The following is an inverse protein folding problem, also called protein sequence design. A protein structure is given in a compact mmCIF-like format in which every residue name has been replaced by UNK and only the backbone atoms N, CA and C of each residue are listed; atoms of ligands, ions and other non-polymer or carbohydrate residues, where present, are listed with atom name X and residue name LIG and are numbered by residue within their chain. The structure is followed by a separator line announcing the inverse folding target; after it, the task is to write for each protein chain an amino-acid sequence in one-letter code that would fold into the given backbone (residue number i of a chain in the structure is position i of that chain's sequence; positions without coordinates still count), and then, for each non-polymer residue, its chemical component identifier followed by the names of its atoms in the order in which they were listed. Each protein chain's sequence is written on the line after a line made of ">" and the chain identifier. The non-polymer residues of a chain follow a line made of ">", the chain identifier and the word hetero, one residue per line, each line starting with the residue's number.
data_IF_334059625899
#
_entry.id   IF_334059625899
#
_cell.length_a   1.000
_cell.length_b   1.000
_cell.length_c   1.000
_cell.angle_alpha   90.00
_cell.angle_beta   90.00
_cell.angle_gamma   90.00
#
_symmetry.space_group_name_H-M   'P 1'
#
loop_
_entity.id
_entity.type
_entity.pdbx_description
1 polymer ?
#
# COMPACT_ATOMS: atom_id res chain seq x y z
N UNK A 1 8.38 9.15 -10.16
CA UNK A 1 7.28 8.10 -9.28
C UNK A 1 7.47 9.20 -7.77
N UNK A 2 5.99 9.30 -7.55
CA UNK A 2 5.48 9.96 -6.45
C UNK A 2 5.69 9.39 -5.30
N UNK A 3 5.84 9.67 -3.69
CA UNK A 3 6.13 9.06 -2.49
C UNK A 3 5.11 9.84 -1.59
N UNK A 4 4.69 8.17 -0.96
CA UNK A 4 3.60 8.80 -0.18
C UNK A 4 4.38 8.45 1.40
N UNK A 5 3.75 9.26 2.78
CA UNK A 5 4.28 8.22 3.76
C UNK A 5 3.28 7.12 4.64
N UNK A 6 3.61 6.36 4.54
CA UNK A 6 2.55 5.42 5.25
C UNK A 6 3.06 5.35 6.70
N UNK A 7 2.07 6.26 7.57
CA UNK A 7 2.05 6.62 8.81
C UNK A 7 0.84 6.50 9.45
N UNK A 8 -0.01 5.15 9.44
CA UNK A 8 -1.09 5.53 10.17
C UNK A 8 -1.70 6.20 11.38
N UNK A 9 -2.84 6.99 11.57
CA UNK A 9 -2.70 7.73 12.99
C UNK A 9 -1.95 8.79 12.98
N UNK A 10 -1.05 9.25 11.98
CA UNK A 10 -0.53 10.95 11.75
C UNK A 10 -1.20 11.67 11.08
N UNK A 11 -1.20 13.05 11.39
CA UNK A 11 -1.84 13.75 11.09
C UNK A 11 -1.27 14.27 9.94
N UNK A 12 -1.96 14.82 8.75
CA UNK A 12 -1.71 15.47 7.13
C UNK A 12 -0.37 15.95 7.46
N UNK A 13 0.16 17.19 8.20
CA UNK A 13 0.95 17.86 8.44
C UNK A 13 2.47 17.05 9.12
N UNK A 14 1.95 15.90 9.74
CA UNK A 14 2.78 14.72 10.00
C UNK A 14 3.39 14.68 8.97
N UNK A 15 2.86 13.26 7.95
CA UNK A 15 2.81 13.07 7.13
C UNK A 15 3.50 13.81 5.94
N UNK A 16 3.47 15.26 5.93
CA UNK A 16 4.22 16.21 5.34
C UNK A 16 5.44 16.73 5.54
N UNK A 17 5.67 16.78 6.68
CA UNK A 17 7.08 16.63 7.41
C UNK A 17 7.82 15.47 6.84
N UNK A 18 7.06 14.10 7.06
CA UNK A 18 8.13 12.79 6.58
C UNK A 18 7.98 13.02 5.38
N UNK A 19 7.15 13.31 4.27
CA UNK A 19 7.72 13.40 3.11
C UNK A 19 8.65 14.53 2.68
N UNK A 20 8.49 15.56 3.07
CA UNK A 20 10.28 17.08 2.68
C UNK A 20 11.43 16.51 3.28
N UNK A 21 11.20 15.36 4.81
CA UNK A 21 12.53 14.68 5.08
C UNK A 21 13.25 14.37 4.12
N UNK A 22 12.57 12.78 3.48
CA UNK A 22 12.67 12.14 2.64
C UNK A 22 13.14 12.35 1.28
N UNK A 23 12.22 13.47 1.08
CA UNK A 23 12.53 14.05 -0.50
C UNK A 23 14.07 14.92 -0.21
N UNK A 24 14.63 15.69 0.39
CA UNK A 24 15.77 16.36 1.26
C UNK A 24 16.72 15.18 1.00
N UNK A 25 16.70 14.14 1.55
CA UNK A 25 17.68 13.18 0.79
C UNK A 25 17.76 12.79 0.04
N UNK A 26 16.65 12.03 -1.06
CA UNK A 26 16.73 11.83 -2.38
C UNK A 26 17.56 13.02 -2.97
N UNK A 27 16.83 14.34 -2.74
CA UNK A 27 17.91 15.53 -3.34
C UNK A 27 18.91 15.57 -3.10
N UNK A 28 19.25 15.50 -2.33
CA UNK A 28 21.16 15.11 -1.88
C UNK A 28 22.08 13.67 -2.31
N UNK A 29 20.99 13.21 -2.79
CA UNK A 29 21.65 11.69 -3.40
C UNK A 29 22.03 11.88 -4.80
N UNK A 30 21.15 13.19 -5.68
CA UNK A 30 21.04 13.29 -6.76
C UNK A 30 19.98 11.74 -7.79
N UNK A 31 19.27 11.14 -6.52
CA UNK A 31 18.76 10.16 -7.06
C UNK A 31 17.04 9.81 -6.84
N UNK A 32 16.40 9.59 -8.20
CA UNK A 32 14.87 9.59 -7.65
C UNK A 32 14.26 8.50 -7.12
N UNK A 33 13.43 8.56 -6.62
CA UNK A 33 12.77 7.88 -5.86
C UNK A 33 12.53 6.71 -5.72
N UNK A 34 12.41 6.39 -7.39
CA UNK A 34 12.05 5.46 -8.15
C UNK A 34 13.52 4.48 -8.35
N UNK A 35 15.10 4.96 -8.74
CA UNK A 35 15.84 4.12 -8.65
C UNK A 35 16.40 4.26 -7.28
N UNK A 36 15.97 5.11 -6.32
CA UNK A 36 16.65 4.56 -4.60
C UNK A 36 15.41 3.35 -4.44
N UNK A 37 14.20 3.19 -4.83
CA UNK A 37 13.40 2.02 -4.08
C UNK A 37 13.96 1.04 -5.11
N UNK A 38 13.91 1.17 -6.16
CA UNK A 38 14.42 0.10 -7.16
C UNK A 38 15.85 -0.75 -6.52
N UNK A 39 16.70 0.19 -6.20
CA UNK A 39 17.47 -0.33 -5.17
C UNK A 39 17.23 -1.35 -4.07
N UNK A 40 16.14 -0.89 -3.24
CA UNK A 40 15.28 -1.64 -1.97
C UNK A 40 14.97 -2.53 -2.11
N UNK A 41 14.09 -2.63 -3.25
CA UNK A 41 13.54 -3.82 -4.01
C UNK A 41 14.29 -5.00 -4.33
N UNK A 42 15.35 -4.72 -5.31
CA UNK A 42 16.80 -5.50 -5.45
C UNK A 42 16.98 -6.54 -4.50
N UNK A 43 17.31 -5.49 -3.86
CA UNK A 43 18.03 -6.38 -1.83
C UNK A 43 17.57 -7.47 -1.37
N UNK A 44 15.32 -6.65 -1.04
CA UNK A 44 14.83 -7.39 -0.85
C UNK A 44 14.15 -8.28 -1.28
N UNK A 45 13.86 -8.60 -2.79
CA UNK A 45 13.95 -9.64 -3.31
C UNK A 45 15.18 -10.84 -3.29
N UNK A 46 16.07 -10.21 -3.39
CA UNK A 46 17.48 -11.52 -2.81
C UNK A 46 17.07 -11.96 -1.33
N UNK A 47 16.77 -11.09 -0.42
CA UNK A 47 16.57 -11.77 0.57
C UNK A 47 15.53 -12.81 0.62
N UNK A 48 14.54 -12.46 0.24
CA UNK A 48 13.11 -13.48 -0.41
C UNK A 48 13.53 -14.49 -1.07
N UNK A 49 14.95 -14.33 -1.87
CA UNK A 49 15.49 -15.81 -2.42
C UNK A 49 16.25 -16.43 -1.86
N UNK A 50 16.09 -16.20 -0.79
CA UNK A 50 17.41 -17.20 0.37
C UNK A 50 18.67 -16.61 0.04
N UNK A 51 19.50 -15.49 -0.12
CA UNK A 51 20.74 -15.16 -0.61
C UNK A 51 21.12 -15.99 -1.82
N UNK A 52 20.72 -15.96 -2.96
CA UNK A 52 21.48 -16.87 -4.54
C UNK A 52 22.29 -16.46 -4.34
N UNK A 53 24.32 -16.70 -4.31
CA UNK A 53 25.03 -15.76 -5.00
C UNK A 53 24.92 -15.74 -6.07
N UNK A 54 24.37 -16.08 -7.04
CA UNK A 54 24.10 -15.32 -8.87
C UNK A 54 23.66 -14.69 -8.52
N UNK A 55 22.49 -14.09 -8.12
CA UNK A 55 21.29 -13.11 -7.99
C UNK A 55 21.92 -11.83 -6.96
N UNK A 56 22.66 -11.90 -6.35
CA UNK A 56 23.63 -11.20 -5.29
C UNK A 56 23.38 -9.59 -5.94
N UNK A 57 22.63 -8.14 -5.51
CA UNK A 57 22.52 -7.16 -5.70
C UNK A 57 24.09 -6.28 -6.24
N UNK A 58 24.05 -5.58 -7.24
CA UNK A 58 25.29 -4.93 -7.58
C UNK A 58 25.68 -3.91 -6.71
N UNK A 59 26.57 -3.75 -6.62
CA UNK A 59 27.38 -2.27 -5.26
C UNK A 59 26.18 -1.05 -5.77
N UNK A 60 25.90 -0.85 -7.34
CA UNK A 60 24.93 0.67 -7.03
C UNK A 60 23.59 0.14 -7.19
N UNK A 61 22.69 -0.96 -6.88
CA UNK A 61 22.10 -1.57 -6.53
C UNK A 61 21.70 -1.66 -4.58
N UNK A 62 22.92 -1.52 -4.32
CA UNK A 62 23.25 -1.50 -3.16
C UNK A 62 23.04 -0.17 -2.54
N UNK A 63 23.96 0.90 -2.93
CA UNK A 63 24.22 2.38 -2.95
C UNK A 63 22.34 3.06 -3.07
N UNK A 64 21.84 2.53 -4.05
CA UNK A 64 20.67 3.02 -4.38
C UNK A 64 19.58 2.93 -3.06
N UNK A 65 19.92 1.51 -2.57
CA UNK A 65 19.08 1.08 -1.38
C UNK A 65 19.46 1.57 -0.52
N UNK A 66 20.22 1.91 0.18
CA UNK A 66 21.09 2.52 1.35
C UNK A 66 20.46 3.94 1.13
N UNK A 67 20.08 4.64 0.01
CA UNK A 67 19.31 6.09 -0.19
C UNK A 67 18.07 5.95 0.43
N UNK A 68 17.31 4.47 -0.40
CA UNK A 68 15.80 4.79 0.20
C UNK A 68 15.81 4.19 1.60
N UNK A 69 16.44 3.50 2.05
CA UNK A 69 16.60 2.95 3.23
C UNK A 69 16.49 4.29 4.61
N UNK A 70 17.70 5.47 4.02
CA UNK A 70 18.22 6.68 4.79
C UNK A 70 16.90 7.46 4.68
N UNK A 71 16.22 7.30 2.89
CA UNK A 71 15.22 8.32 3.26
C UNK A 71 13.97 8.00 4.13
N UNK A 72 13.41 6.67 4.17
CA UNK A 72 12.50 6.54 4.90
C UNK A 72 12.59 6.42 6.56
N UNK A 73 14.46 6.06 6.52
CA UNK A 73 14.05 6.65 7.94
C UNK A 73 14.18 8.04 8.96
N UNK A 74 14.52 9.18 7.88
CA UNK A 74 14.18 10.53 7.91
C UNK A 74 12.84 10.95 7.64
N UNK A 75 12.27 10.25 7.13
CA UNK A 75 10.61 10.44 6.60
C UNK A 75 9.74 10.10 8.35
N UNK A 76 10.21 8.76 8.92
CA UNK A 76 9.55 8.56 9.96
C UNK A 76 10.25 8.94 10.77
N UNK A 77 11.33 9.57 11.78
CA UNK A 77 12.09 10.55 12.17
C UNK A 77 11.09 12.00 12.06
N UNK A 78 10.74 12.30 10.86
CA UNK A 78 10.22 13.56 10.89
C UNK A 78 8.43 13.55 11.55
N UNK A 79 8.08 12.67 10.22
CA UNK A 79 6.49 12.38 10.87
C UNK A 79 6.29 12.09 12.04
N UNK A 80 6.92 11.15 12.69
CA UNK A 80 6.82 10.85 14.25
C UNK A 80 7.56 11.65 15.18
N UNK A 81 7.76 12.69 15.14
CA UNK A 81 8.41 13.91 15.64
C UNK A 81 7.32 13.69 17.52
N UNK A 82 8.18 13.27 18.39
CA UNK A 82 7.36 13.41 20.03
C UNK A 82 6.39 12.26 19.75
N UNK A 83 6.12 11.52 18.90
CA UNK A 83 5.36 9.78 19.62
C UNK A 83 6.06 9.57 20.69
N UNK A 84 5.61 8.39 21.14
CA UNK A 84 5.65 7.41 21.99
C UNK A 84 6.41 6.22 20.87
N UNK A 85 7.18 5.80 21.89
CA UNK A 85 8.26 4.19 20.93
C UNK A 85 6.86 3.35 19.98
N UNK A 86 6.27 2.88 20.99
CA UNK A 86 5.61 2.19 20.55
C UNK A 86 4.33 2.60 19.78
N UNK A 87 4.15 4.06 19.84
CA UNK A 87 2.53 4.31 18.23
C UNK A 87 3.88 4.68 17.12
N UNK A 88 5.37 5.07 17.20
CA UNK A 88 6.33 5.29 16.52
C UNK A 88 6.56 3.66 15.87
N UNK A 89 6.50 2.74 16.51
CA UNK A 89 6.95 1.17 16.18
C UNK A 89 6.28 0.50 15.05
N UNK A 90 4.74 1.47 15.02
CA UNK A 90 3.48 1.12 13.92
C UNK A 90 3.66 1.60 12.52
N UNK A 91 4.85 2.37 12.02
CA UNK A 91 4.69 3.11 11.11
C UNK A 91 5.54 2.10 10.21
N UNK A 92 5.44 2.17 8.84
CA UNK A 92 5.91 1.13 7.54
C UNK A 92 7.10 1.84 6.65
N UNK A 93 6.68 3.40 7.02
CA UNK A 93 7.86 4.53 6.65
C UNK A 93 7.08 5.14 5.35
N UNK A 94 8.06 4.87 4.10
CA UNK A 94 7.94 5.65 2.50
C UNK A 94 7.32 4.54 1.81
N UNK A 95 6.38 4.73 0.52
CA UNK A 95 6.03 4.25 -0.63
C UNK A 95 6.30 4.95 -1.23
N UNK A 96 6.48 4.11 -2.48
CA UNK A 96 6.41 4.44 -3.51
C UNK A 96 4.84 4.49 -4.07
N UNK A 97 4.40 5.81 -4.88
CA UNK A 97 3.32 5.50 -5.87
C UNK A 97 3.78 5.48 -6.88
N UNK A 98 2.55 4.17 -7.75
CA UNK A 98 2.81 4.04 -9.21
C UNK A 98 1.13 3.90 -9.48
N UNK A 99 0.35 4.33 -9.24
CA UNK A 99 -1.23 4.65 -9.85
C UNK A 99 -1.59 6.51 -8.01
N UNK A 100 -1.18 7.40 -7.73
CA UNK A 100 -1.57 8.47 -7.32
C UNK A 100 -3.16 8.49 -7.23
N UNK A 101 -3.84 8.38 -8.25
CA UNK A 101 -5.62 8.53 -8.58
C UNK A 101 -5.88 7.58 -7.52
N UNK A 102 -5.48 6.73 -7.66
CA UNK A 102 -6.15 5.34 -6.99
C UNK A 102 -5.76 5.34 -5.55
N UNK A 103 -4.25 5.41 -4.93
CA UNK A 103 -3.71 5.12 -3.95
C UNK A 103 -3.53 6.45 -3.01
N UNK A 104 -3.62 7.48 -3.69
CA UNK A 104 -4.10 8.93 -2.81
C UNK A 104 -5.63 9.32 -2.84
N UNK A 105 -6.99 8.24 -3.08
CA UNK A 105 -7.93 8.67 -3.08
C UNK A 105 -8.70 8.85 -1.90
N UNK A 106 -9.87 9.84 -1.96
CA UNK A 106 -10.23 10.11 -0.35
C UNK A 106 -11.53 8.91 -0.40
N UNK A 107 -11.72 8.62 0.85
CA UNK A 107 -12.58 7.72 1.27
C UNK A 107 -13.58 6.98 0.48
N UNK A 108 -14.59 8.57 0.56
CA UNK A 108 -15.94 8.07 -0.54
C UNK A 108 -15.75 7.69 -2.21
N UNK A 109 -14.53 8.53 -2.73
CA UNK A 109 -13.56 8.46 -4.00
C UNK A 109 -13.34 6.68 -3.88
N UNK A 110 -12.53 5.60 -3.09
CA UNK A 110 -12.03 4.98 -2.84
C UNK A 110 -13.33 3.71 -3.09
N UNK A 111 -14.10 4.04 -1.87
CA UNK A 111 -15.47 3.23 -1.63
C UNK A 111 -16.53 2.97 -3.30
N UNK A 112 -16.49 4.17 -3.84
CA UNK A 112 -17.24 4.43 -5.10
C UNK A 112 -16.68 3.19 -6.14
N UNK A 113 -14.96 4.04 -6.88
CA UNK A 113 -14.54 2.98 -7.46
C UNK A 113 -14.19 1.91 -7.40
N UNK A 114 -13.78 1.24 -6.17
CA UNK A 114 -14.13 -0.60 -5.58
C UNK A 114 -15.58 -0.96 -6.28
N UNK A 115 -17.02 -0.39 -6.04
CA UNK A 115 -17.89 -0.88 -6.54
C UNK A 115 -17.93 -0.91 -7.78
N UNK A 116 -17.59 0.56 -8.57
CA UNK A 116 -17.69 0.28 -9.88
C UNK A 116 -16.72 -1.14 -10.54
N UNK A 117 -15.47 -1.44 -10.42
CA UNK A 117 -14.33 -2.50 -10.50
C UNK A 117 -15.37 -3.64 -10.23
N UNK A 118 -15.99 -3.91 -9.17
CA UNK A 118 -16.63 -5.05 -8.76
C UNK A 118 -17.71 -5.44 -9.28
N UNK A 119 -18.37 -4.11 -9.84
CA UNK A 119 -20.02 -4.91 -11.01
C UNK A 119 -19.40 -4.65 -12.31
N UNK A 120 -17.83 -4.60 -12.75
CA UNK A 120 -17.90 -4.95 -14.03
C UNK A 120 -16.85 -6.06 -14.14
N UNK A 121 -16.76 -6.51 -12.98
CA UNK A 121 -15.51 -7.73 -12.99
C UNK A 121 -16.66 -9.52 -13.70
N UNK A 122 -16.07 -10.16 -14.20
CA UNK A 122 -16.38 -11.52 -14.72
C UNK A 122 -15.59 -12.57 -14.78
N UNK A 123 -15.16 -12.27 -13.45
CA UNK A 123 -13.82 -13.41 -12.84
C UNK A 123 -12.94 -13.79 -13.87
N UNK A 124 -12.62 -13.52 -14.76
CA UNK A 124 -11.65 -13.69 -16.03
C UNK A 124 -10.41 -13.30 -16.04
N UNK A 125 -9.68 -12.36 -14.58
CA UNK A 125 -8.07 -11.99 -14.45
C UNK A 125 -7.60 -13.50 -14.92
N UNK A 126 -6.62 -13.00 -15.61
CA UNK A 126 -5.40 -13.63 -16.20
C UNK A 126 -4.25 -13.29 -14.88
N UNK A 127 -4.06 -11.99 -14.50
CA UNK A 127 -3.27 -11.51 -13.34
C UNK A 127 -4.12 -10.73 -12.31
N UNK A 128 -2.86 -10.16 -11.40
CA UNK A 128 -3.18 -9.65 -10.05
C UNK A 128 -4.10 -8.39 -10.18
N UNK A 129 -5.06 -8.02 -10.55
CA UNK A 129 -5.36 -6.48 -10.25
C UNK A 129 -5.43 -5.73 -8.86
N UNK A 130 -3.92 -5.02 -8.70
CA UNK A 130 -4.15 -4.91 -7.17
C UNK A 130 -4.91 -3.02 -7.09
N UNK A 131 -5.16 -2.99 -8.00
CA UNK A 131 -6.52 -1.52 -7.71
C UNK A 131 -7.32 -1.81 -6.54
N UNK A 132 -8.15 -3.04 -6.52
CA UNK A 132 -9.45 -3.02 -5.81
C UNK A 132 -8.40 -2.90 -4.41
N UNK A 133 -7.17 -3.39 -3.70
CA UNK A 133 -6.02 -3.60 -2.72
C UNK A 133 -5.85 -2.18 -2.18
N UNK A 134 -5.17 -1.32 -3.40
CA UNK A 134 -5.00 0.20 -3.07
C UNK A 134 -6.22 0.74 -2.60
N UNK A 135 -7.48 0.50 -3.38
CA UNK A 135 -8.45 1.44 -2.89
C UNK A 135 -8.74 1.10 -1.85
N UNK A 136 -8.84 -0.71 -1.01
CA UNK A 136 -9.10 -0.60 0.20
C UNK A 136 -8.45 -0.09 1.40
N UNK A 137 -6.98 -0.06 1.15
CA UNK A 137 -5.88 1.18 1.54
C UNK A 137 -6.36 2.32 2.30
N UNK A 138 -6.54 2.96 0.65
CA UNK A 138 -7.14 4.34 0.94
C UNK A 138 -8.41 4.67 1.65
N UNK A 139 -9.53 3.91 1.60
CA UNK A 139 -10.56 3.95 2.51
C UNK A 139 -10.40 3.46 3.93
N UNK A 140 -9.10 2.94 3.85
CA UNK A 140 -9.06 2.80 5.44
C UNK A 140 -7.57 3.94 6.20
N UNK A 141 -7.25 4.47 5.20
CA UNK A 141 -5.80 5.33 5.68
C UNK A 141 -6.21 5.70 7.22
N UNK A 142 -7.24 6.59 7.39
CA UNK A 142 -7.56 7.42 8.65
C UNK A 142 -8.30 6.45 9.64
N UNK A 143 -8.08 4.93 9.60
CA UNK A 143 -8.73 4.05 10.97
C UNK A 143 -7.55 4.07 11.72
N UNK A 144 -7.68 4.52 13.04
CA UNK A 144 -6.34 4.35 13.38
C UNK A 144 -6.19 3.04 13.95
N UNK A 145 -6.89 2.36 14.42
CA UNK A 145 -6.84 0.64 14.34
C UNK A 145 -6.62 0.31 13.48
N UNK A 146 -4.94 0.24 13.26
CA UNK A 146 -4.56 -0.66 12.20
C UNK A 146 -4.43 -2.05 11.92
N UNK A 147 -4.73 -3.13 13.22
CA UNK A 147 -5.27 -4.31 12.78
C UNK A 147 -6.60 -4.31 12.69
N UNK A 148 -7.50 -3.49 13.17
CA UNK A 148 -8.80 -3.50 12.21
C UNK A 148 -8.64 -3.29 10.75
N UNK A 149 -7.83 -2.08 10.38
CA UNK A 149 -7.56 -1.52 8.79
C UNK A 149 -7.24 -3.05 8.13
N UNK A 150 -6.07 -3.34 8.68
CA UNK A 150 -5.40 -4.40 8.23
C UNK A 150 -6.49 -5.60 7.58
N UNK A 151 -7.53 -5.91 8.98
CA UNK A 151 -8.47 -7.08 8.47
C UNK A 151 -9.38 -7.03 7.42
N UNK A 152 -10.17 -5.42 7.51
CA UNK A 152 -11.14 -5.05 6.50
C UNK A 152 -10.30 -4.92 5.15
N UNK A 153 -9.28 -4.29 5.15
CA UNK A 153 -8.58 -4.45 3.41
C UNK A 153 -8.59 -6.07 3.68
N UNK A 154 -8.08 -7.23 3.99
CA UNK A 154 -8.02 -8.77 3.95
C UNK A 154 -9.00 -9.35 3.32
N UNK A 155 -10.21 -8.82 3.96
CA UNK A 155 -11.66 -9.41 3.52
C UNK A 155 -11.82 -9.26 2.50
N UNK A 156 -11.69 -8.14 1.78
CA UNK A 156 -12.18 -7.48 0.61
C UNK A 156 -11.19 -7.68 -0.47
N UNK A 157 -9.92 -7.96 0.03
CA UNK A 157 -8.64 -8.53 -0.98
C UNK A 157 -8.77 -10.04 -1.28
N UNK A 158 -9.36 -10.66 -0.44
CA UNK A 158 -9.88 -12.27 -0.33
C UNK A 158 -10.88 -13.06 -1.30
N UNK A 159 -11.62 -11.63 -1.05
CA UNK A 159 -12.90 -11.49 -1.33
C UNK A 159 -13.10 -11.40 -2.96
N UNK A 160 -12.21 -10.29 -3.33
CA UNK A 160 -12.16 -9.92 -4.62
C UNK A 160 -11.39 -11.14 -5.70
N UNK A 161 -9.70 -11.87 -4.84
CA UNK A 161 -9.07 -12.86 -5.97
C UNK A 161 -10.19 -13.72 -5.97
N UNK A 162 -10.93 -14.33 -4.75
CA UNK A 162 -11.81 -15.23 -5.44
C UNK A 162 -12.79 -14.72 -6.63
N UNK A 163 -13.45 -13.55 -6.59
CA UNK A 163 -13.97 -13.05 -7.70
C UNK A 163 -13.39 -13.41 -9.31
N UNK A 164 -11.93 -12.42 -9.22
CA UNK A 164 -11.54 -12.04 -10.35
C UNK A 164 -11.09 -13.40 -11.06
N UNK A 165 -10.76 -14.61 -9.87
CA UNK A 165 -10.18 -16.33 -10.63
C UNK A 165 -11.36 -16.85 -10.70
N UNK A 166 -12.78 -16.69 -10.48
CA UNK A 166 -14.16 -17.49 -10.57
C UNK A 166 -14.05 -18.31 -11.98
N UNK A 167 -13.67 -17.65 -12.74
CA UNK A 167 -13.68 -18.58 -14.41
C UNK A 167 -12.64 -19.43 -14.70
N UNK A 168 -11.73 -19.52 -13.75
CA UNK A 168 -10.70 -20.47 -13.73
C UNK A 168 -11.22 -21.62 -13.79
N UNK A 169 -12.17 -22.30 -13.45
CA UNK A 169 -13.29 -23.49 -13.42
C UNK A 169 -14.54 -22.62 -14.39
N UNK A 170 -14.90 -22.88 -15.81
CA UNK A 170 -16.05 -22.74 -17.03
C UNK A 170 -16.93 -22.36 -16.05
N UNK A 171 -17.61 -23.32 -14.90
CA UNK A 171 -18.89 -23.37 -14.26
C UNK A 171 -18.89 -22.80 -13.36
N UNK A 172 -18.11 -22.33 -12.45
CA UNK A 172 -18.26 -21.38 -11.72
C UNK A 172 -19.05 -20.08 -11.15
N UNK A 173 -20.05 -20.04 -10.00
CA UNK A 173 -20.87 -19.22 -10.19
C UNK A 173 -20.72 -18.20 -9.92
N UNK A 174 -20.43 -16.68 -10.48
CA UNK A 174 -19.84 -15.78 -10.30
C UNK A 174 -20.77 -14.52 -9.38
N UNK A 175 -22.35 -14.57 -9.69
CA UNK A 175 -23.03 -13.94 -8.15
C UNK A 175 -22.76 -14.19 -6.95
N UNK A 176 -22.51 -15.22 -6.78
CA UNK A 176 -22.44 -15.34 -5.25
C UNK A 176 -20.94 -14.46 -4.86
N UNK A 177 -19.85 -14.54 -5.39
CA UNK A 177 -18.75 -14.54 -4.99
C UNK A 177 -18.34 -12.74 -5.34
N UNK A 178 -19.37 -12.19 -6.26
CA UNK A 178 -19.64 -10.68 -6.72
C UNK A 178 -20.28 -10.17 -5.13
N UNK A 179 -21.48 -10.99 -4.77
CA UNK A 179 -22.14 -10.42 -3.44
C UNK A 179 -21.26 -10.48 -2.45
N UNK A 180 -20.20 -11.44 -2.04
CA UNK A 180 -19.16 -11.63 -1.30
C UNK A 180 -18.46 -10.63 -1.34
N UNK A 181 -17.89 -9.84 -2.26
CA UNK A 181 -17.32 -8.61 -2.51
C UNK A 181 -17.59 -7.51 -1.65
N UNK A 182 -18.95 -7.30 -2.47
CA UNK A 182 -19.83 -6.12 -1.88
C UNK A 182 -20.12 -6.01 -0.37
N UNK A 183 -20.18 -7.28 0.24
CA UNK A 183 -20.61 -7.58 1.57
C UNK A 183 -19.31 -7.19 1.96
N UNK A 184 -18.06 -7.46 1.89
CA UNK A 184 -17.51 -6.65 1.96
C UNK A 184 -16.82 -5.80 2.12
N UNK A 185 -17.26 -5.05 1.23
CA UNK A 185 -16.87 -3.82 1.09
C UNK A 185 -17.95 -2.83 1.59
N UNK A 186 -19.08 -2.98 2.08
CA UNK A 186 -20.06 -2.57 2.91
C UNK A 186 -19.75 -2.81 4.30
N UNK A 187 -18.64 -4.03 4.86
CA UNK A 187 -18.14 -4.02 6.05
C UNK A 187 -16.87 -3.38 6.25
N UNK A 188 -15.91 -3.10 4.74
CA UNK A 188 -15.46 -1.70 5.29
C UNK A 188 -15.62 -0.40 5.33
N UNK A 189 -17.02 0.13 4.56
CA UNK A 189 -17.20 1.36 4.70
C UNK A 189 -17.89 1.44 6.35
N UNK A 190 -18.50 0.46 6.64
CA UNK A 190 -18.82 0.68 7.95
C UNK A 190 -17.54 0.51 9.08
N UNK A 191 -16.71 -0.20 9.20
CA UNK A 191 -15.77 -0.34 9.82
C UNK A 191 -14.20 0.89 9.47
N UNK A 192 -14.77 1.83 8.60
CA UNK A 192 -13.64 2.46 8.40
C UNK A 192 -14.82 4.17 8.42
N UNK A 193 -15.93 4.25 8.92
CA UNK A 193 -16.45 5.39 9.21
C UNK A 193 -15.61 6.23 10.33
N UNK A 194 -15.53 7.80 10.52
CA UNK A 194 -14.91 8.85 10.89
C UNK A 194 -15.96 8.62 12.52
N UNK A 195 -15.52 8.44 13.45
CA UNK A 195 -15.71 8.70 14.72
C UNK A 195 -16.45 9.85 14.67
N UNK A 196 -17.51 9.72 15.37
CA UNK A 196 -18.27 11.30 15.42
C UNK A 196 -17.80 12.06 16.75
#
# INVERSE_FOLDING_TARGET
>A
MDIMMDASGATREEKQRGIAAATAVLDRAGMTADDAASGSFAVERWDDMGFPPDQEPSEDEYAAAEVWWAASNAAIDACCEGWPEEKRSQVSGLQLLHDPETELADRATALARMREIIQAEYGQGEFWDNRVFFLALAATAEVPDTSKAQQLVSAVTVAHTSLSLARFYPDEPIEPKRQAVLDAIEALEAGSAPLN
#
